data_IF_762856867453
#
_entry.id   IF_762856867453
#
_cell.length_a   1.000
_cell.length_b   1.000
_cell.length_c   1.000
_cell.angle_alpha   90.00
_cell.angle_beta   90.00
_cell.angle_gamma   90.00
#
_symmetry.space_group_name_H-M   'P 1'
#
loop_
_entity.id
_entity.type
_entity.pdbx_description
1 polymer ?
#
# COMPACT_ATOMS: atom_id res chain seq x y z
N UNK A 1 27.70 -6.95 -9.06
CA UNK A 1 26.70 -7.69 -8.00
C UNK A 1 25.52 -7.73 -8.79
N UNK A 2 24.62 -6.88 -9.45
CA UNK A 2 23.37 -7.13 -9.43
C UNK A 2 22.70 -6.33 -10.71
N UNK A 3 22.14 -6.95 -11.82
CA UNK A 3 22.25 -6.81 -13.31
C UNK A 3 21.11 -5.60 -13.99
N UNK A 4 20.62 -4.22 -12.73
CA UNK A 4 19.99 -3.26 -12.65
C UNK A 4 21.12 -2.02 -12.64
N UNK A 5 20.25 -0.72 -13.22
CA UNK A 5 21.34 0.27 -12.90
C UNK A 5 20.39 1.13 -11.28
N UNK A 6 21.65 2.14 -11.11
CA UNK A 6 21.12 2.48 -9.62
C UNK A 6 20.19 3.18 -9.60
N UNK A 7 19.91 3.46 -10.94
CA UNK A 7 18.24 4.06 -10.07
C UNK A 7 16.96 3.18 -10.23
N UNK A 8 17.34 2.33 -10.55
CA UNK A 8 15.73 1.44 -9.96
C UNK A 8 15.83 0.88 -8.75
N UNK A 9 17.72 0.37 -8.11
CA UNK A 9 17.70 0.42 -7.01
C UNK A 9 17.38 1.66 -5.70
N UNK A 10 17.73 2.17 -6.67
CA UNK A 10 17.27 3.22 -5.62
C UNK A 10 16.28 3.52 -5.66
N UNK A 11 14.98 3.82 -6.22
CA UNK A 11 13.69 3.50 -5.96
C UNK A 11 12.98 2.85 -5.38
N UNK A 12 13.65 1.36 -5.74
CA UNK A 12 12.99 0.68 -4.75
C UNK A 12 13.37 0.63 -3.51
N UNK A 13 14.46 1.29 -2.86
CA UNK A 13 15.36 1.40 -1.62
C UNK A 13 14.09 3.00 -0.67
N UNK A 14 14.07 3.92 -1.87
CA UNK A 14 12.90 4.66 -1.98
C UNK A 14 11.42 4.47 -0.94
N UNK A 15 11.21 3.86 -1.89
CA UNK A 15 9.55 2.46 -1.79
C UNK A 15 9.61 1.98 -0.63
N UNK A 16 10.78 1.35 -0.08
CA UNK A 16 10.93 0.58 1.14
C UNK A 16 11.21 1.47 2.27
N UNK A 17 12.16 2.31 2.35
CA UNK A 17 11.88 3.80 3.23
C UNK A 17 10.86 4.54 3.26
N UNK A 18 9.77 5.11 2.51
CA UNK A 18 8.71 5.32 2.84
C UNK A 18 7.69 4.94 3.80
N UNK A 19 8.00 3.28 3.74
CA UNK A 19 7.17 2.11 4.37
C UNK A 19 7.22 2.10 5.45
N UNK A 20 8.91 2.69 6.00
CA UNK A 20 9.45 2.80 7.17
C UNK A 20 9.65 1.05 7.78
N UNK A 21 9.19 0.17 7.45
CA UNK A 21 8.85 -1.09 7.98
C UNK A 21 10.50 -1.86 8.05
N UNK A 22 10.76 -2.10 6.70
CA UNK A 22 12.07 -2.94 6.82
C UNK A 22 13.66 -1.52 6.64
N UNK A 23 13.26 -0.45 6.51
CA UNK A 23 14.68 0.09 6.00
C UNK A 23 13.87 1.58 6.89
N UNK A 24 14.89 2.10 7.99
CA UNK A 24 14.93 3.00 8.73
C UNK A 24 15.34 4.00 8.02
N UNK A 25 14.75 5.17 7.17
CA UNK A 25 15.13 5.97 6.48
C UNK A 25 15.35 6.90 6.98
N UNK A 26 17.01 8.22 6.86
CA UNK A 26 17.58 9.36 6.83
C UNK A 26 17.79 10.44 5.73
N UNK A 27 17.34 11.25 5.87
CA UNK A 27 17.15 12.54 4.97
C UNK A 27 15.45 12.25 4.34
N UNK A 28 15.52 12.98 3.39
CA UNK A 28 14.09 13.07 2.20
C UNK A 28 14.22 12.17 1.68
N UNK A 29 12.95 11.54 1.61
CA UNK A 29 12.59 10.00 1.11
C UNK A 29 11.14 10.17 0.47
N UNK A 30 10.90 11.51 0.21
CA UNK A 30 9.47 11.99 -0.15
C UNK A 30 8.37 12.04 0.52
N UNK A 31 7.09 12.36 -0.20
CA UNK A 31 5.91 12.46 0.76
C UNK A 31 5.03 11.13 0.04
N UNK A 32 4.64 10.39 0.35
CA UNK A 32 3.74 9.54 -0.28
C UNK A 32 2.10 10.11 -0.53
N UNK A 33 1.53 10.47 0.63
CA UNK A 33 0.58 11.57 0.34
C UNK A 33 0.59 12.59 0.13
N UNK A 34 1.67 13.58 -0.40
CA UNK A 34 1.61 14.72 -1.02
C UNK A 34 1.99 14.46 -3.14
N UNK A 35 2.66 12.95 -2.95
CA UNK A 35 3.22 12.52 -4.10
C UNK A 35 4.95 13.44 -4.42
N UNK A 36 5.34 14.06 -3.26
CA UNK A 36 6.42 14.28 -2.99
C UNK A 36 7.55 14.01 -3.31
N UNK A 37 8.55 13.66 -4.80
CA UNK A 37 9.46 13.00 -4.76
C UNK A 37 11.12 12.64 -3.84
N UNK A 38 11.70 11.88 -4.02
CA UNK A 38 12.27 12.13 -2.63
C UNK A 38 13.90 12.72 -3.40
N UNK A 39 14.97 12.88 -2.39
CA UNK A 39 16.33 13.28 -2.79
C UNK A 39 17.12 12.38 -3.61
N UNK A 40 18.14 13.21 -4.22
CA UNK A 40 18.91 12.42 -4.88
C UNK A 40 19.74 11.26 -3.99
N UNK A 41 19.97 9.90 -4.29
CA UNK A 41 20.40 8.84 -3.55
C UNK A 41 21.94 9.47 -2.73
N UNK A 42 22.49 10.69 -2.89
CA UNK A 42 23.78 10.67 -2.41
C UNK A 42 23.11 12.10 -0.94
N UNK A 43 22.23 12.39 -1.35
CA UNK A 43 21.90 13.23 0.05
C UNK A 43 20.74 12.93 1.21
N UNK A 44 20.50 11.02 0.91
CA UNK A 44 19.82 9.83 1.83
C UNK A 44 20.63 8.97 2.34
N UNK A 45 20.33 8.14 3.26
CA UNK A 45 20.95 7.48 4.02
C UNK A 45 19.95 5.95 4.24
N UNK A 46 20.01 4.97 5.04
CA UNK A 46 19.13 3.79 4.85
C UNK A 46 19.83 2.56 5.56
N UNK A 47 19.12 2.26 6.88
CA UNK A 47 19.95 1.11 7.34
C UNK A 47 18.14 0.00 8.02
N UNK A 48 18.62 -1.52 7.82
CA UNK A 48 17.94 -2.05 8.32
C UNK A 48 17.06 -1.69 9.57
N UNK A 49 15.64 -2.04 10.01
CA UNK A 49 15.53 -1.96 11.16
C UNK A 49 15.76 -3.33 12.08
N UNK A 50 15.26 -3.07 13.19
CA UNK A 50 15.29 -4.69 13.93
C UNK A 50 14.37 -5.25 13.41
N UNK A 51 13.34 -5.23 12.95
CA UNK A 51 12.05 -6.02 12.64
C UNK A 51 12.20 -6.44 11.06
N UNK A 52 13.03 -5.77 10.49
CA UNK A 52 13.37 -6.62 8.86
C UNK A 52 14.97 -7.71 9.63
N UNK A 53 15.76 -7.02 10.08
CA UNK A 53 16.56 -8.61 11.38
C UNK A 53 16.23 -9.57 11.57
N UNK A 54 15.17 -9.16 12.36
CA UNK A 54 14.29 -10.54 13.22
C UNK A 54 13.36 -11.36 11.83
N UNK A 55 13.01 -10.22 10.69
CA UNK A 55 11.72 -11.09 10.13
C UNK A 55 12.24 -11.62 8.59
N UNK A 56 13.03 -10.88 8.45
CA UNK A 56 13.67 -11.02 6.60
C UNK A 56 14.86 -12.08 6.52
N UNK A 57 15.57 -12.24 7.90
CA UNK A 57 16.44 -12.85 7.60
C UNK A 57 16.68 -13.89 8.39
N UNK A 58 16.56 -15.25 7.74
CA UNK A 58 17.12 -16.67 8.29
C UNK A 58 18.27 -17.37 7.46
N UNK A 59 19.45 -17.10 8.10
CA UNK A 59 20.33 -18.29 7.57
C UNK A 59 20.12 -19.32 7.26
N UNK A 60 19.82 -20.11 8.06
CA UNK A 60 20.23 -21.80 8.40
C UNK A 60 18.78 -22.18 7.16
N UNK A 61 17.34 -21.30 6.94
CA UNK A 61 16.40 -21.66 5.95
C UNK A 61 16.60 -21.06 4.18
N UNK A 62 17.68 -19.98 4.56
CA UNK A 62 18.03 -19.78 2.83
C UNK A 62 18.86 -20.56 2.10
N UNK A 63 18.18 -20.40 1.20
CA UNK A 63 18.81 -20.96 -0.15
C UNK A 63 19.38 -19.99 -1.03
N UNK A 64 20.88 -20.49 -1.08
CA UNK A 64 21.78 -19.49 -1.85
C UNK A 64 22.01 -19.96 -3.20
N UNK A 65 22.64 -18.94 -4.06
CA UNK A 65 22.73 -18.94 -5.65
C UNK A 65 23.88 -18.11 -5.91
N UNK A 66 24.75 -18.07 -6.96
CA UNK A 66 25.67 -17.26 -7.15
C UNK A 66 25.24 -15.74 -7.40
N UNK A 67 25.58 -14.99 -7.22
CA UNK A 67 25.51 -14.01 -8.13
C UNK A 67 25.35 -13.59 -9.66
N UNK A 68 24.86 -12.40 -9.84
CA UNK A 68 24.95 -12.38 -11.54
C UNK A 68 26.07 -12.28 -12.48
N UNK A 69 27.68 -11.91 -11.32
CA UNK A 69 28.73 -11.79 -11.44
C UNK A 69 29.67 -13.00 -11.16
N UNK A 70 29.12 -13.83 -10.48
CA UNK A 70 29.33 -14.73 -9.92
C UNK A 70 30.57 -15.14 -8.45
N UNK A 71 30.73 -13.83 -8.18
CA UNK A 71 32.11 -13.50 -7.27
C UNK A 71 31.18 -13.54 -5.76
N UNK A 72 30.03 -13.79 -5.44
CA UNK A 72 28.89 -13.56 -4.37
C UNK A 72 28.41 -14.89 -4.15
N UNK A 73 27.93 -15.26 -3.16
CA UNK A 73 26.37 -15.41 -2.93
C UNK A 73 25.17 -14.88 -2.51
N UNK A 74 24.25 -14.65 -3.26
CA UNK A 74 22.94 -14.31 -3.01
C UNK A 74 21.72 -14.82 -2.68
N UNK A 75 20.74 -14.75 -1.93
CA UNK A 75 19.48 -15.40 -1.72
C UNK A 75 18.69 -15.76 -2.88
N UNK A 76 18.03 -16.71 -3.32
CA UNK A 76 17.21 -17.10 -4.55
C UNK A 76 15.97 -16.56 -4.12
N UNK A 77 15.47 -16.64 -2.42
CA UNK A 77 14.54 -15.46 -2.28
C UNK A 77 14.55 -15.34 -0.58
N UNK A 78 13.95 -14.60 -0.04
CA UNK A 78 14.33 -14.19 1.78
C UNK A 78 13.34 -14.83 2.29
N UNK A 79 13.44 -15.84 3.16
CA UNK A 79 12.62 -16.95 3.82
C UNK A 79 12.26 -15.81 5.10
N UNK A 80 11.14 -14.87 4.60
CA UNK A 80 10.79 -13.97 6.17
C UNK A 80 10.09 -14.79 7.01
N UNK A 81 9.79 -14.63 8.09
CA UNK A 81 9.01 -15.05 8.84
C UNK A 81 7.57 -14.75 9.01
N UNK A 82 7.41 -13.58 8.46
CA UNK A 82 6.17 -12.95 8.42
C UNK A 82 5.58 -12.55 7.03
N UNK A 83 4.36 -12.41 7.03
CA UNK A 83 3.70 -12.27 5.48
C UNK A 83 4.06 -10.81 5.50
N UNK A 84 5.05 -10.47 5.22
CA UNK A 84 5.70 -9.00 4.53
C UNK A 84 4.40 -8.41 2.91
N UNK A 85 4.60 -9.91 2.65
CA UNK A 85 3.93 -9.22 1.23
C UNK A 85 2.46 -8.74 1.38
N UNK A 86 1.99 -9.29 2.45
CA UNK A 86 0.39 -8.74 3.03
C UNK A 86 0.17 -7.92 3.98
N UNK A 87 1.38 -7.32 4.50
CA UNK A 87 1.60 -6.02 5.10
C UNK A 87 1.35 -4.86 4.48
N UNK A 88 2.57 -4.91 3.19
CA UNK A 88 3.26 -4.32 2.98
C UNK A 88 1.90 -4.07 1.30
N UNK A 89 1.31 -4.65 0.61
CA UNK A 89 0.92 -5.25 -0.45
C UNK A 89 1.83 -5.07 -1.06
N UNK A 90 1.60 -5.70 -2.32
CA UNK A 90 2.52 -6.21 -3.68
C UNK A 90 1.33 -5.03 -4.94
N UNK A 91 2.36 -4.86 -5.72
CA UNK A 91 1.65 -4.44 -7.65
C UNK A 91 2.57 -4.94 -8.39
N UNK A 92 2.44 -5.56 -9.25
CA UNK A 92 3.43 -6.19 -10.64
C UNK A 92 2.85 -6.06 -11.46
N UNK A 93 3.25 -6.13 -12.90
CA UNK A 93 2.92 -6.29 -14.32
C UNK A 93 3.50 -7.40 -14.99
N UNK A 94 3.26 -8.21 -15.94
CA UNK A 94 4.19 -9.23 -16.45
C UNK A 94 3.71 -9.57 -17.53
N UNK A 95 4.34 -10.18 -18.26
CA UNK A 95 3.45 -10.56 -19.46
C UNK A 95 2.11 -11.93 -18.89
N UNK A 96 1.32 -10.72 -19.78
CA UNK A 96 0.21 -11.74 -19.94
C UNK A 96 -0.33 -12.01 -18.15
N UNK A 97 0.32 -11.75 -17.20
CA UNK A 97 -0.12 -11.46 -16.16
C UNK A 97 0.36 -10.37 -14.76
N UNK A 98 -0.73 -9.67 -14.16
CA UNK A 98 -1.00 -8.88 -13.31
C UNK A 98 -0.92 -9.34 -11.85
N UNK A 99 -0.05 -8.66 -10.81
CA UNK A 99 -0.49 -9.20 -9.40
C UNK A 99 -1.14 -7.35 -8.83
N UNK A 100 -1.86 -7.60 -7.53
CA UNK A 100 -2.11 -6.42 -6.90
C UNK A 100 -2.93 -7.11 -5.08
N UNK A 101 -1.94 -7.10 -4.74
CA UNK A 101 -2.02 -7.67 -3.40
C UNK A 101 -2.49 -6.32 -2.54
N UNK A 102 -3.43 -5.95 -1.81
CA UNK A 102 -3.68 -4.87 -0.67
C UNK A 102 -3.00 -5.00 0.55
N UNK A 103 -2.27 -3.97 0.84
CA UNK A 103 -2.10 -3.67 2.27
C UNK A 103 -2.79 -4.24 3.40
N UNK A 104 -2.37 -4.97 4.75
CA UNK A 104 -3.29 -5.34 5.68
C UNK A 104 -2.41 -4.70 6.60
N UNK A 105 -3.06 -4.39 7.98
CA UNK A 105 -2.81 -4.57 9.04
C UNK A 105 -2.09 -5.13 10.10
N UNK A 106 -0.96 -4.87 10.81
CA UNK A 106 0.08 -5.38 11.18
C UNK A 106 -0.80 -6.63 12.51
N UNK A 107 -1.28 -6.12 13.27
CA UNK A 107 -1.97 -6.44 14.21
C UNK A 107 -2.91 -7.94 13.75
N UNK A 108 -3.67 -7.70 12.60
CA UNK A 108 -4.60 -8.14 12.09
C UNK A 108 -3.98 -9.63 11.81
N UNK A 109 -3.06 -9.08 11.13
CA UNK A 109 -2.17 -10.29 10.20
C UNK A 109 -1.89 -11.05 11.26
N UNK A 110 -1.35 -10.48 12.80
CA UNK A 110 -0.78 -11.87 13.55
C UNK A 110 -1.87 -12.16 14.31
N UNK A 111 -3.12 -11.74 14.69
CA UNK A 111 -4.00 -12.44 14.96
C UNK A 111 -4.58 -13.42 13.90
N UNK A 112 -4.69 -13.08 12.81
CA UNK A 112 -5.07 -14.44 12.09
C UNK A 112 -3.75 -15.52 11.67
N UNK A 113 -2.80 -15.29 12.07
CA UNK A 113 -1.70 -16.07 12.04
C UNK A 113 -2.06 -17.13 13.31
N UNK A 114 -1.95 -16.46 14.32
CA UNK A 114 -2.02 -17.15 15.64
C UNK A 114 -3.53 -17.88 15.05
N UNK A 115 -4.85 -17.52 14.73
CA UNK A 115 -5.80 -18.05 14.56
C UNK A 115 -5.87 -19.21 13.79
N UNK A 116 -4.94 -19.26 12.88
CA UNK A 116 -4.89 -20.31 12.02
C UNK A 116 -3.51 -21.78 12.73
N UNK A 117 -2.75 -21.06 13.88
CA UNK A 117 -2.12 -22.18 14.39
C UNK A 117 -3.00 -22.69 15.38
N UNK A 118 -4.03 -22.16 15.76
CA UNK A 118 -5.16 -22.89 16.94
C UNK A 118 -5.89 -23.43 16.16
N UNK A 119 -5.93 -23.68 15.07
CA UNK A 119 -7.11 -24.30 14.09
C UNK A 119 -8.74 -23.44 14.30
N UNK A 120 -8.34 -22.48 14.50
CA UNK A 120 -9.65 -21.45 14.51
C UNK A 120 -9.70 -20.90 12.81
N UNK A 121 -10.83 -20.20 12.62
CA UNK A 121 -11.24 -19.05 11.96
C UNK A 121 -11.00 -18.38 11.53
N UNK A 122 -10.22 -17.35 10.78
CA UNK A 122 -10.49 -15.74 10.60
C UNK A 122 -10.54 -15.40 8.87
N UNK A 123 -10.56 -14.40 9.00
CA UNK A 123 -10.82 -13.04 7.97
C UNK A 123 -10.29 -12.26 7.75
N UNK A 124 -9.34 -11.54 7.00
CA UNK A 124 -8.86 -10.62 6.47
C UNK A 124 -9.46 -9.57 5.43
N UNK A 125 -9.28 -8.48 6.30
CA UNK A 125 -9.46 -7.25 5.18
C UNK A 125 -8.19 -6.46 4.97
N UNK A 126 -8.07 -5.62 3.95
CA UNK A 126 -7.15 -4.38 4.02
C UNK A 126 -7.18 -3.35 4.60
N UNK A 127 -6.05 -3.17 4.88
CA UNK A 127 -6.20 -1.72 5.89
C UNK A 127 -5.04 -0.70 5.27
N UNK A 128 -4.86 0.28 4.66
CA UNK A 128 -4.59 1.65 4.16
C UNK A 128 -4.32 2.71 4.98
N UNK A 129 -3.02 2.85 4.51
CA UNK A 129 -1.85 3.74 5.48
C UNK A 129 -2.68 5.61 5.42
N UNK A 130 -2.94 5.38 4.31
CA UNK A 130 -3.70 6.77 3.84
C UNK A 130 -4.85 6.76 4.43
N UNK A 131 -5.62 5.96 5.00
CA UNK A 131 -7.27 6.36 5.66
C UNK A 131 -7.91 5.89 4.99
N UNK A 132 -9.53 6.65 5.02
CA UNK A 132 -10.72 6.89 4.25
C UNK A 132 -11.34 5.67 4.65
N UNK A 133 -12.79 5.53 3.77
CA UNK A 133 -13.71 4.76 3.87
C UNK A 133 -13.80 3.60 2.73
N UNK A 134 -13.46 2.14 3.18
CA UNK A 134 -13.94 1.31 2.35
C UNK A 134 -14.94 0.48 2.58
N UNK A 135 -15.32 -0.31 1.05
CA UNK A 135 -16.80 -1.50 1.16
C UNK A 135 -15.84 -2.45 0.57
N UNK A 136 -15.88 -3.42 1.62
CA UNK A 136 -15.43 -5.05 0.97
C UNK A 136 -16.53 -5.57 0.75
N UNK A 137 -17.90 -5.22 0.43
CA UNK A 137 -19.13 -6.33 0.10
C UNK A 137 -18.37 -6.92 -0.90
N UNK A 138 -17.68 -6.62 -1.90
CA UNK A 138 -16.98 -7.22 -3.29
C UNK A 138 -15.69 -7.63 -2.90
N UNK A 139 -15.33 -7.74 -2.00
CA UNK A 139 -13.31 -7.65 -1.95
C UNK A 139 -13.58 -9.69 -2.49
N UNK A 140 -14.11 -10.52 -1.83
CA UNK A 140 -13.87 -11.83 -2.21
C UNK A 140 -12.55 -12.39 -1.77
N UNK A 141 -11.70 -11.83 -0.22
CA UNK A 141 -10.59 -12.42 0.12
C UNK A 141 -9.01 -11.84 -0.79
N UNK A 142 -9.66 -10.71 -1.48
CA UNK A 142 -8.29 -10.44 -2.80
C UNK A 142 -8.43 -11.39 -4.12
N UNK A 143 -9.32 -12.19 -3.62
CA UNK A 143 -9.22 -13.22 -5.28
C UNK A 143 -9.69 -11.85 -6.56
N UNK A 144 -9.20 -12.64 -7.73
CA UNK A 144 -9.39 -11.97 -9.30
C UNK A 144 -10.80 -11.56 -9.36
N UNK A 145 -11.58 -10.83 -9.81
CA UNK A 145 -12.68 -10.13 -10.10
C UNK A 145 -13.48 -9.50 -8.70
N UNK A 146 -12.51 -9.75 -7.22
CA UNK A 146 -13.10 -8.50 -6.47
C UNK A 146 -12.96 -7.65 -6.59
N UNK A 147 -13.81 -6.39 -5.76
CA UNK A 147 -13.37 -5.21 -6.09
C UNK A 147 -13.55 -4.61 -4.55
N UNK A 148 -12.79 -3.55 -4.38
CA UNK A 148 -12.47 -2.62 -2.99
C UNK A 148 -13.17 -1.01 -3.23
N UNK A 149 -14.19 -0.83 -3.18
CA UNK A 149 -14.31 0.94 -3.31
C UNK A 149 -13.88 1.92 -2.08
N UNK A 150 -13.17 2.59 -2.60
CA UNK A 150 -12.74 3.72 -1.36
C UNK A 150 -13.15 4.94 -1.55
N UNK A 151 -13.19 5.88 -0.54
CA UNK A 151 -13.57 7.03 -0.40
C UNK A 151 -12.81 7.84 0.74
N UNK A 152 -12.83 9.03 0.23
CA UNK A 152 -12.17 10.21 0.87
C UNK A 152 -12.90 10.74 1.76
N UNK A 153 -12.28 10.54 3.17
CA UNK A 153 -12.95 10.93 4.39
C UNK A 153 -13.24 12.85 4.22
N UNK A 154 -14.54 13.06 3.85
CA UNK A 154 -14.89 14.63 3.89
C UNK A 154 -15.98 14.98 5.49
N UNK A 155 -15.20 16.32 5.83
CA UNK A 155 -15.54 16.60 6.71
C UNK A 155 -16.33 18.22 6.81
N UNK A 156 -17.26 18.30 7.01
CA UNK A 156 -18.11 19.70 7.06
C UNK A 156 -17.76 20.18 8.50
N UNK A 157 -16.69 21.39 7.95
CA UNK A 157 -16.00 22.16 9.25
C UNK A 157 -16.92 23.31 9.38
N UNK A 158 -17.49 24.10 8.39
CA UNK A 158 -18.43 25.00 8.63
C UNK A 158 -19.35 25.06 7.03
N UNK A 159 -20.56 25.98 7.25
CA UNK A 159 -21.52 26.22 6.31
C UNK A 159 -20.77 26.06 4.60
N UNK A 160 -19.42 26.63 4.64
CA UNK A 160 -18.89 27.13 3.68
C UNK A 160 -17.02 26.22 3.16
N UNK A 161 -17.08 25.58 4.34
CA UNK A 161 -15.97 24.75 4.27
C UNK A 161 -16.05 23.31 4.36
N UNK A 162 -15.15 22.42 3.71
CA UNK A 162 -15.40 20.62 3.48
C UNK A 162 -13.35 21.00 4.19
N UNK A 163 -13.41 19.65 4.64
CA UNK A 163 -12.26 19.30 4.55
C UNK A 163 -11.99 17.76 4.52
N UNK A 164 -11.03 17.57 3.73
CA UNK A 164 -10.48 16.06 3.45
C UNK A 164 -9.63 15.94 4.17
N UNK A 165 -9.69 14.85 5.46
CA UNK A 165 -8.95 14.28 6.14
C UNK A 165 -8.19 13.19 5.76
N UNK A 166 -8.65 11.98 5.02
CA UNK A 166 -7.83 11.41 4.61
C UNK A 166 -8.24 10.96 3.32
N UNK A 167 -7.32 10.31 2.33
CA UNK A 167 -7.79 10.04 0.62
C UNK A 167 -7.40 8.34 0.36
N UNK A 168 -8.54 8.37 -0.55
CA UNK A 168 -7.87 7.21 -1.29
C UNK A 168 -6.95 6.40 -1.61
N UNK A 169 -6.89 5.23 -1.08
CA UNK A 169 -5.23 4.20 -1.18
C UNK A 169 -5.13 4.60 -3.10
N UNK A 170 -3.75 4.69 -3.24
CA UNK A 170 -3.18 4.83 -4.77
C UNK A 170 -3.72 6.79 -5.08
N UNK A 171 -3.84 7.47 -4.29
CA UNK A 171 -3.75 9.02 -4.85
C UNK A 171 -3.02 9.53 -3.81
N UNK A 172 -2.74 11.13 -4.47
CA UNK A 172 -2.00 11.40 -3.57
C UNK A 172 -3.04 12.84 -3.11
N UNK A 173 -2.61 13.76 -2.57
CA UNK A 173 -3.57 15.27 -2.32
C UNK A 173 -3.33 15.76 -3.83
N UNK A 174 -2.42 15.81 -4.62
CA UNK A 174 -1.93 16.99 -5.96
C UNK A 174 -2.66 16.49 -6.62
N UNK A 175 -3.37 15.09 -6.80
CA UNK A 175 -3.68 14.01 -7.90
C UNK A 175 -5.18 14.21 -7.45
N UNK A 176 -5.59 14.44 -6.48
CA UNK A 176 -6.68 14.16 -6.00
C UNK A 176 -7.64 15.87 -6.27
N UNK A 177 -6.77 17.05 -5.53
CA UNK A 177 -7.06 18.50 -6.08
C UNK A 177 -6.74 18.51 -7.72
N UNK A 178 -5.99 17.82 -8.11
CA UNK A 178 -6.06 18.19 -9.70
C UNK A 178 -7.35 17.48 -10.31
N UNK A 179 -7.91 16.86 -9.64
CA UNK A 179 -9.32 15.24 -9.87
C UNK A 179 -10.54 17.21 -9.64
N UNK A 180 -10.32 17.57 -8.40
CA UNK A 180 -11.64 18.36 -8.02
C UNK A 180 -11.99 19.53 -8.59
N UNK A 181 -10.38 19.68 -9.33
CA UNK A 181 -10.20 20.87 -10.01
C UNK A 181 -10.61 21.26 -11.63
N UNK A 182 -10.51 19.99 -11.89
CA UNK A 182 -10.81 19.46 -13.72
C UNK A 182 -12.19 19.65 -13.49
N UNK A 183 -13.24 18.47 -12.85
CA UNK A 183 -14.72 18.42 -12.28
C UNK A 183 -15.06 19.97 -12.19
N UNK A 184 -14.61 20.80 -11.79
CA UNK A 184 -15.08 21.84 -11.31
C UNK A 184 -15.19 23.19 -12.70
N UNK A 185 -13.95 22.66 -13.33
CA UNK A 185 -13.35 23.45 -14.50
C UNK A 185 -14.62 23.10 -16.03
N UNK A 186 -15.02 21.45 -15.81
CA UNK A 186 -16.20 20.92 -16.61
C UNK A 186 -17.42 21.27 -15.90
N UNK A 187 -17.87 22.23 -14.95
CA UNK A 187 -19.18 22.54 -14.39
C UNK A 187 -19.85 21.35 -13.26
N UNK A 188 -19.21 20.44 -13.45
CA UNK A 188 -19.50 19.13 -12.62
C UNK A 188 -19.82 19.54 -10.98
N UNK A 189 -18.83 20.15 -10.77
CA UNK A 189 -19.20 20.72 -8.96
C UNK A 189 -18.81 22.10 -9.37
N UNK A 190 -19.07 22.91 -7.95
CA UNK A 190 -19.12 24.36 -8.10
C UNK A 190 -18.34 24.65 -6.84
N UNK A 191 -17.06 25.25 -6.90
CA UNK A 191 -15.96 25.13 -5.79
C UNK A 191 -15.77 27.16 -6.02
N UNK A 192 -14.87 27.39 -4.80
CA UNK A 192 -14.17 28.89 -4.79
C UNK A 192 -13.03 28.64 -5.50
N UNK A 193 -11.82 27.68 -4.46
CA UNK A 193 -10.99 27.68 -3.60
C UNK A 193 -10.63 26.29 -3.16
N UNK A 194 -9.26 25.95 -3.76
CA UNK A 194 -8.96 24.53 -2.31
C UNK A 194 -7.74 25.28 -2.16
N UNK A 195 -7.52 24.81 -0.36
CA UNK A 195 -5.99 25.08 0.08
C UNK A 195 -5.93 23.42 0.27
N UNK A 196 -4.69 23.07 0.28
CA UNK A 196 -3.65 22.48 0.58
C UNK A 196 -2.58 22.58 2.01
N UNK A 197 -3.27 22.29 3.50
CA UNK A 197 -2.32 22.18 4.27
C UNK A 197 -1.91 20.96 4.78
N UNK A 198 -1.83 19.56 3.82
CA UNK A 198 -1.41 18.59 4.33
C UNK A 198 0.50 18.73 4.46
N UNK A 199 0.60 18.05 5.88
CA UNK A 199 1.59 18.36 6.33
C UNK A 199 2.32 16.75 7.02
N UNK A 200 1.81 16.15 8.18
CA UNK A 200 1.92 15.05 8.77
C UNK A 200 0.84 14.21 8.24
N UNK A 201 -0.41 14.75 8.43
CA UNK A 201 -1.71 14.49 8.06
C UNK A 201 -2.15 15.37 7.03
N UNK A 202 -3.21 14.14 6.34
CA UNK A 202 -3.81 14.83 4.99
C UNK A 202 -5.27 16.16 5.61
N UNK A 203 -4.65 17.51 4.94
CA UNK A 203 -5.88 18.52 5.13
C UNK A 203 -5.76 18.81 3.95
N UNK A 204 -7.24 18.82 3.44
CA UNK A 204 -7.49 19.81 2.09
C UNK A 204 -8.58 20.14 2.35
N UNK A 205 -8.77 21.92 2.33
CA UNK A 205 -9.59 22.57 2.46
C UNK A 205 -10.66 22.93 1.70
N UNK A 206 -11.54 22.77 1.07
CA UNK A 206 -12.29 23.10 -0.06
C UNK A 206 -13.53 23.98 0.29
N UNK A 207 -13.01 25.64 -0.52
CA UNK A 207 -13.99 26.48 0.21
C UNK A 207 -14.97 26.41 -0.86
N UNK A 208 -16.20 26.93 -0.47
CA UNK A 208 -17.69 26.52 -1.10
C UNK A 208 -18.36 28.21 -1.90
N UNK A 209 -19.09 28.07 -2.90
CA UNK A 209 -19.80 29.61 -2.92
C UNK A 209 -20.31 29.92 -2.18
N UNK A 210 -21.19 30.86 -1.66
CA UNK A 210 -22.12 31.79 -1.36
C UNK A 210 -23.49 30.87 -1.58
N UNK A 211 -24.28 30.13 -0.99
CA UNK A 211 -25.33 30.09 -1.29
C UNK A 211 -25.36 28.19 -1.61
N UNK A 212 -23.83 27.49 -1.75
CA UNK A 212 -23.94 26.31 -2.00
C UNK A 212 -24.21 25.43 -0.67
N UNK A 213 -24.48 24.17 -0.76
CA UNK A 213 -25.20 23.27 -0.06
C UNK A 213 -24.26 22.19 0.25
N UNK A 214 -23.64 21.65 0.95
CA UNK A 214 -22.40 21.23 1.31
C UNK A 214 -23.17 19.59 0.89
N UNK A 215 -24.47 19.22 1.72
CA UNK A 215 -25.01 17.67 1.86
C UNK A 215 -25.29 17.64 -0.08
N UNK A 216 -24.79 17.99 -0.61
CA UNK A 216 -25.26 18.06 -2.12
C UNK A 216 -23.50 17.55 -2.78
N UNK A 217 -23.47 19.10 -2.57
CA UNK A 217 -21.25 18.93 -3.15
C UNK A 217 -21.16 17.08 -2.39
N UNK A 218 -20.69 17.00 -1.16
CA UNK A 218 -20.22 15.20 -1.19
C UNK A 218 -20.43 14.57 -1.71
N UNK A 219 -21.89 14.27 -2.35
CA UNK A 219 -21.74 12.87 -3.30
C UNK A 219 -21.26 13.59 -4.65
N UNK A 220 -21.38 14.34 -5.46
CA UNK A 220 -20.84 14.90 -6.32
C UNK A 220 -19.56 15.04 -6.44
N UNK A 221 -18.56 15.37 -5.47
CA UNK A 221 -17.33 15.29 -5.21
C UNK A 221 -16.88 13.20 -5.29
N UNK A 222 -17.84 12.64 -4.96
CA UNK A 222 -17.44 11.15 -4.69
C UNK A 222 -17.96 10.37 -6.37
N UNK A 223 -18.84 11.15 -6.84
CA UNK A 223 -19.36 10.67 -8.24
C UNK A 223 -18.68 11.33 -9.24
N UNK A 224 -17.83 12.66 -9.35
CA UNK A 224 -16.96 13.10 -10.15
C UNK A 224 -15.94 13.30 -10.06
N UNK A 225 -15.01 12.97 -8.99
CA UNK A 225 -13.64 13.03 -8.79
C UNK A 225 -13.10 11.71 -8.32
N UNK A 226 -11.93 12.02 -7.78
CA UNK A 226 -10.82 10.56 -7.32
C UNK A 226 -11.54 10.78 -6.20
N UNK A 227 -12.32 11.55 -5.08
CA UNK A 227 -12.65 11.07 -3.81
C UNK A 227 -13.34 9.78 -3.03
N UNK A 228 -13.58 9.10 -5.04
CA UNK A 228 -14.39 7.69 -4.73
C UNK A 228 -13.30 6.87 -5.55
N UNK A 229 -12.76 5.86 -5.38
CA UNK A 229 -12.38 5.11 -6.02
C UNK A 229 -12.52 3.64 -5.89
N UNK A 230 -12.09 2.64 -7.35
CA UNK A 230 -12.32 1.31 -7.05
C UNK A 230 -11.34 0.67 -7.31
N UNK A 231 -11.04 -0.30 -6.43
CA UNK A 231 -9.42 -1.06 -6.67
C UNK A 231 -9.84 -2.62 -6.79
N UNK A 232 -9.49 -3.35 -7.98
CA UNK A 232 -9.87 -4.55 -8.07
C UNK A 232 -8.49 -5.37 -7.67
N UNK A 233 -7.99 -5.81 -6.84
CA UNK A 233 -7.38 -6.82 -6.16
C UNK A 233 -7.30 -7.85 -7.07
N UNK A 234 -5.61 -8.60 -7.16
CA UNK A 234 -5.82 -9.93 -7.79
C UNK A 234 -4.55 -10.38 -7.62
N UNK A 235 -4.36 -11.43 -6.31
CA UNK A 235 -3.38 -11.59 -5.49
C UNK A 235 -2.97 -13.23 -6.43
N UNK A 236 -1.34 -12.23 -7.04
CA UNK A 236 -0.53 -13.53 -7.57
C UNK A 236 0.38 -13.62 -7.40
N UNK A 237 0.82 -14.90 -6.60
CA UNK A 237 2.04 -15.37 -6.29
C UNK A 237 2.90 -16.35 -6.73
N UNK A 238 4.25 -16.76 -6.46
CA UNK A 238 4.55 -17.94 -7.05
C UNK A 238 4.79 -18.70 -5.98
N UNK A 239 4.67 -20.16 -6.66
CA UNK A 239 4.88 -20.84 -5.47
C UNK A 239 5.35 -22.11 -6.34
N UNK A 240 5.92 -22.20 -6.16
CA UNK A 240 7.64 -23.98 -6.51
C UNK A 240 7.74 -23.59 -8.48
N UNK A 241 7.91 -22.13 -8.28
CA UNK A 241 8.51 -21.61 -9.46
C UNK A 241 7.04 -21.05 -10.47
N UNK A 242 5.79 -21.27 -10.33
CA UNK A 242 4.84 -20.92 -11.04
C UNK A 242 3.77 -19.90 -10.76
N UNK A 243 3.36 -19.08 -11.41
CA UNK A 243 2.39 -18.10 -10.86
C UNK A 243 1.07 -18.54 -10.67
N UNK A 244 0.27 -18.07 -9.43
CA UNK A 244 -1.26 -19.14 -8.84
C UNK A 244 -1.89 -17.97 -8.16
N UNK A 245 -3.33 -18.02 -8.71
CA UNK A 245 -3.94 -17.03 -7.97
C UNK A 245 -4.47 -17.68 -6.28
N UNK A 246 -4.38 -16.96 -5.06
CA UNK A 246 -4.97 -17.35 -4.20
C UNK A 246 -5.49 -16.53 -3.24
N UNK A 247 -6.30 -16.26 -2.92
CA UNK A 247 -7.05 -15.70 -1.34
C UNK A 247 -6.11 -15.13 -0.54
N UNK A 248 -6.00 -13.95 0.09
CA UNK A 248 -5.18 -13.22 0.94
C UNK A 248 -4.98 -14.46 2.26
N UNK A 249 -6.01 -15.05 2.76
CA UNK A 249 -6.19 -16.15 3.80
C UNK A 249 -5.37 -17.48 3.38
N UNK A 250 -5.47 -17.78 1.76
CA UNK A 250 -4.39 -18.73 1.75
C UNK A 250 -3.25 -18.61 1.89
N UNK A 251 -2.51 -17.28 1.19
CA UNK A 251 -1.15 -16.48 1.45
C UNK A 251 -1.07 -16.73 2.88
N UNK A 252 -1.81 -16.20 3.77
CA UNK A 252 -1.22 -16.05 4.79
C UNK A 252 -0.58 -17.71 5.57
N UNK A 253 -2.01 -18.53 5.32
CA UNK A 253 -1.43 -20.02 5.66
C UNK A 253 -0.14 -20.42 5.52
N UNK A 254 0.08 -20.64 4.20
CA UNK A 254 0.87 -21.01 3.63
C UNK A 254 2.32 -20.15 3.96
N UNK A 255 1.74 -19.04 4.08
CA UNK A 255 3.23 -18.07 5.11
C UNK A 255 3.48 -18.56 6.40
N UNK A 256 2.98 -19.24 7.31
CA UNK A 256 2.32 -19.21 8.61
C UNK A 256 3.54 -20.80 8.83
N UNK A 257 2.36 -21.70 7.87
CA UNK A 257 3.46 -23.33 7.45
C UNK A 257 4.64 -23.15 7.66
N UNK A 258 5.11 -22.90 6.73
CA UNK A 258 6.30 -22.59 5.55
C UNK A 258 7.02 -21.44 6.90
N UNK A 259 6.62 -21.16 7.80
CA UNK A 259 7.85 -20.41 8.90
C UNK A 259 7.70 -21.73 10.29
N UNK A 260 7.03 -22.55 10.59
CA UNK A 260 6.50 -23.44 11.06
C UNK A 260 7.62 -24.67 11.14
N UNK A 261 7.06 -25.31 9.80
CA UNK A 261 8.29 -26.22 8.99
C UNK A 261 9.38 -25.52 8.94
N UNK A 262 10.24 -24.54 8.79
CA UNK A 262 11.37 -23.87 8.98
C UNK A 262 11.78 -23.69 10.46
N UNK A 263 11.02 -23.40 11.57
CA UNK A 263 11.57 -24.06 12.83
C UNK A 263 11.76 -25.02 13.11
N UNK A 264 11.07 -26.49 12.86
CA UNK A 264 11.25 -27.68 13.25
C UNK A 264 12.56 -27.81 12.72
N UNK A 265 13.20 -27.71 11.56
CA UNK A 265 14.13 -28.03 10.79
C UNK A 265 15.13 -27.31 11.56
N UNK A 266 15.33 -26.57 12.43
CA UNK A 266 16.29 -25.98 13.30
C UNK A 266 16.54 -26.03 14.45
#
# INVERSE_FOLDING_TARGET
YHPHGDASIGAALVGMGQRRMLIDPQGNFGNPLTGDGAAAPRYIEARLTNFAREVAFNPKTTTWQLSYDGRNKEPVTLPAKFPIVLLDGAEGIAVGLTTKILPHNFNDLCHAAINHLQGKRFRLFPDFPTGGIADFSEYNDGERGGKVKLRAKIEQRTKYLLAITEIPFGTTTTSLIESILAANAKGKIKIKHIDDNTAEHVEILIHLPQGSDPEQLIPQLYVFTDCQMTISPAACVIDRDKPIFLGVSEILRRSVDRTEIGRAHV
#
